data_IF_961971965466
#
_entry.id   IF_961971965466
#
_cell.length_a   1.000
_cell.length_b   1.000
_cell.length_c   1.000
_cell.angle_alpha   90.00
_cell.angle_beta   90.00
_cell.angle_gamma   90.00
#
_symmetry.space_group_name_H-M   'P 1'
#
loop_
_entity.id
_entity.type
_entity.pdbx_description
1 polymer ?
#
# COMPACT_ATOMS: atom_id res chain seq x y z
N UNK A 1 -24.13 -28.56 16.30
CA UNK A 1 -22.26 -28.31 15.18
C UNK A 1 -23.10 -27.16 14.84
N UNK A 2 -22.68 -25.97 15.90
CA UNK A 2 -22.61 -24.39 15.69
C UNK A 2 -21.62 -23.78 14.61
N UNK A 3 -22.20 -23.56 13.15
CA UNK A 3 -21.61 -22.88 12.53
C UNK A 3 -20.77 -21.91 13.03
N UNK A 4 -19.66 -21.66 13.07
CA UNK A 4 -18.85 -20.62 13.51
C UNK A 4 -18.82 -19.90 12.52
N UNK A 5 -19.67 -18.72 12.17
CA UNK A 5 -19.55 -17.81 11.22
C UNK A 5 -17.88 -16.86 11.74
N UNK A 6 -17.17 -17.24 10.67
CA UNK A 6 -15.96 -16.54 10.83
C UNK A 6 -16.09 -15.20 10.08
N UNK A 7 -15.76 -14.20 10.90
CA UNK A 7 -16.09 -13.17 10.57
C UNK A 7 -14.38 -12.59 10.52
N UNK A 8 -14.21 -13.63 9.35
CA UNK A 8 -12.83 -13.08 8.95
C UNK A 8 -12.97 -11.30 8.71
N UNK A 9 -12.66 -10.94 9.39
CA UNK A 9 -12.45 -8.85 8.71
C UNK A 9 -11.41 -9.08 7.17
N UNK A 10 -12.13 -8.04 6.40
CA UNK A 10 -11.21 -8.19 5.41
C UNK A 10 -9.95 -7.77 5.39
N UNK A 11 -9.30 -7.05 6.83
CA UNK A 11 -8.03 -7.28 6.98
C UNK A 11 -7.49 -8.60 7.88
N UNK A 12 -8.03 -9.07 8.49
CA UNK A 12 -7.32 -10.60 8.71
C UNK A 12 -7.23 -11.97 6.96
N UNK A 13 -7.80 -11.30 6.44
CA UNK A 13 -7.90 -11.99 4.76
C UNK A 13 -6.72 -11.32 4.34
N UNK A 14 -6.20 -10.13 4.35
CA UNK A 14 -5.44 -8.88 3.87
C UNK A 14 -3.79 -9.07 4.66
N UNK A 15 -4.21 -10.05 5.74
CA UNK A 15 -3.13 -10.45 6.84
C UNK A 15 -1.77 -11.69 6.30
N UNK A 16 -1.93 -11.62 4.71
CA UNK A 16 -0.84 -12.17 4.06
C UNK A 16 -0.13 -11.10 3.65
N UNK A 17 1.35 -11.66 4.16
CA UNK A 17 2.48 -10.79 4.00
C UNK A 17 3.01 -11.11 2.60
N UNK A 18 2.68 -10.01 2.14
CA UNK A 18 3.23 -9.41 0.55
C UNK A 18 4.43 -9.43 0.41
N UNK A 19 5.28 -10.24 -0.46
CA UNK A 19 6.81 -10.27 -0.76
C UNK A 19 6.59 -8.51 -1.58
N UNK A 20 8.21 -8.08 -0.94
CA UNK A 20 8.45 -6.86 -1.36
C UNK A 20 8.13 -6.42 -3.12
N UNK A 21 8.22 -7.30 -3.79
CA UNK A 21 7.91 -7.62 -4.94
C UNK A 21 6.55 -7.48 -5.55
N UNK A 22 5.38 -8.52 -4.80
CA UNK A 22 4.09 -7.84 -4.84
C UNK A 22 3.99 -6.92 -4.75
N UNK A 23 4.21 -6.26 -3.64
CA UNK A 23 3.91 -4.86 -2.62
C UNK A 23 4.16 -4.06 -3.97
N UNK A 24 5.37 -3.92 -4.37
CA UNK A 24 6.06 -3.49 -5.82
C UNK A 24 5.05 -3.06 -6.94
N UNK A 25 4.88 -4.43 -7.44
CA UNK A 25 4.10 -4.40 -8.45
C UNK A 25 2.79 -4.36 -8.77
N UNK A 26 1.69 -4.56 -7.53
CA UNK A 26 0.69 -3.90 -7.02
C UNK A 26 0.61 -2.17 -7.28
N UNK A 27 1.75 -1.60 -6.93
CA UNK A 27 1.30 -0.53 -7.34
C UNK A 27 1.13 0.54 -8.21
N UNK A 28 0.60 1.78 -8.28
CA UNK A 28 -0.26 2.29 -9.40
C UNK A 28 1.06 2.89 -10.70
N UNK A 29 1.49 2.23 -11.68
CA UNK A 29 2.38 2.54 -12.64
C UNK A 29 3.31 4.20 -12.32
N UNK A 30 3.05 5.43 -12.42
CA UNK A 30 3.90 6.39 -11.91
C UNK A 30 4.47 6.64 -10.68
N UNK A 31 4.18 5.82 -9.58
CA UNK A 31 4.67 5.46 -8.28
C UNK A 31 5.55 4.46 -8.26
N UNK A 32 5.56 3.20 -9.24
CA UNK A 32 6.54 2.61 -9.56
C UNK A 32 7.49 2.78 -10.41
N UNK A 33 7.65 3.75 -10.97
CA UNK A 33 8.52 4.45 -11.64
C UNK A 33 9.41 5.98 -10.63
N UNK A 34 8.45 5.92 -10.06
CA UNK A 34 8.93 7.03 -9.10
C UNK A 34 9.99 6.37 -7.65
N UNK A 35 10.05 4.93 -7.77
CA UNK A 35 10.55 4.50 -6.54
C UNK A 35 11.68 3.64 -7.48
N UNK A 36 11.82 3.51 -8.66
CA UNK A 36 12.93 3.24 -9.76
C UNK A 36 13.90 3.88 -9.50
N UNK A 37 13.39 5.35 -9.84
CA UNK A 37 14.08 6.26 -10.17
C UNK A 37 15.09 6.61 -8.94
N UNK A 38 14.46 5.69 -7.73
CA UNK A 38 14.94 6.41 -6.24
C UNK A 38 15.68 5.37 -5.90
N UNK A 39 16.94 5.77 -5.08
CA UNK A 39 17.46 4.64 -4.31
C UNK A 39 16.94 4.35 -2.98
N UNK A 40 16.10 3.34 -3.12
CA UNK A 40 15.32 2.71 -2.12
C UNK A 40 15.66 1.16 -1.71
N UNK A 41 16.64 1.34 -0.77
CA UNK A 41 17.72 0.25 -0.21
C UNK A 41 16.26 -1.12 0.69
N UNK A 42 15.51 -0.39 1.18
CA UNK A 42 14.56 -1.70 1.79
C UNK A 42 13.01 -1.39 1.63
N UNK A 43 12.63 -2.90 1.60
CA UNK A 43 11.14 -2.35 1.93
C UNK A 43 10.18 -1.51 2.99
N UNK A 44 10.78 -1.21 4.11
CA UNK A 44 9.73 0.08 5.14
C UNK A 44 10.25 1.13 4.45
N UNK A 45 11.31 1.31 3.59
CA UNK A 45 11.35 2.32 2.68
C UNK A 45 10.44 3.07 2.00
N UNK A 46 10.03 1.40 0.94
CA UNK A 46 9.49 1.75 -0.34
C UNK A 46 7.70 2.12 0.47
N UNK A 47 7.68 1.34 1.71
CA UNK A 47 6.07 1.61 2.34
C UNK A 47 5.93 2.78 2.58
N UNK A 48 7.03 3.25 2.93
CA UNK A 48 6.67 4.83 4.21
C UNK A 48 6.62 5.92 2.66
N UNK A 49 7.62 5.26 1.33
CA UNK A 49 7.47 6.75 0.34
C UNK A 49 5.92 6.33 -0.19
N UNK A 50 5.74 5.06 -0.52
CA UNK A 50 4.27 5.17 -0.82
C UNK A 50 2.98 5.84 -0.17
N UNK A 51 2.96 5.44 1.29
CA UNK A 51 2.40 6.38 2.31
C UNK A 51 1.96 7.83 2.21
N UNK A 52 3.17 8.13 2.33
CA UNK A 52 4.23 9.82 1.91
C UNK A 52 2.84 9.92 0.73
N UNK A 53 3.29 9.41 -0.38
CA UNK A 53 2.45 9.69 -1.69
C UNK A 53 1.01 9.89 -1.86
N UNK A 54 0.46 8.46 -1.65
CA UNK A 54 -0.94 8.48 -1.96
C UNK A 54 -1.69 9.07 -0.34
N UNK A 55 -1.09 9.47 1.06
CA UNK A 55 -1.12 10.60 1.75
C UNK A 55 -1.32 11.87 1.00
N UNK A 56 -0.70 12.35 0.28
CA UNK A 56 -0.82 13.56 0.05
C UNK A 56 -2.42 13.97 -1.49
N UNK A 57 -2.08 13.19 -1.83
CA UNK A 57 -3.34 12.86 -3.10
C UNK A 57 -4.80 13.16 -2.32
N UNK A 58 -5.17 12.96 -1.35
CA UNK A 58 -5.75 13.37 0.18
C UNK A 58 -6.12 14.73 0.35
N UNK A 59 -5.15 15.60 0.26
CA UNK A 59 -5.03 16.83 0.79
C UNK A 59 -4.68 18.00 -0.12
N UNK A 60 -4.40 17.18 -1.74
CA UNK A 60 -5.26 18.50 -2.58
C UNK A 60 -6.08 19.26 -2.95
N UNK A 61 -7.06 18.25 -2.51
CA UNK A 61 -8.22 18.05 -3.20
C UNK A 61 -9.52 19.28 -2.03
N UNK A 62 -8.23 19.54 -0.92
CA UNK A 62 -9.44 20.40 -0.52
C UNK A 62 -9.14 21.81 -0.13
N UNK A 63 -8.05 21.81 -0.51
CA UNK A 63 -7.75 23.53 -1.20
C UNK A 63 -8.25 24.28 -1.85
N UNK A 64 -9.07 23.51 -3.53
CA UNK A 64 -9.86 24.18 -4.46
C UNK A 64 -11.30 24.08 -4.01
N UNK A 65 -11.75 24.03 -2.73
CA UNK A 65 -13.18 23.98 -3.18
C UNK A 65 -13.82 25.27 -2.41
#
# INVERSE_FOLDING_TARGET
MLEGSYQLGLSDLLDQNLSCYEYFHGLPRNIQEQIERRDIGSFQEMQDFVARRMGRSAKEEQRNG
#
